data_IF_681546024991
#
_entry.id   IF_681546024991
#
_cell.length_a   1.000
_cell.length_b   1.000
_cell.length_c   1.000
_cell.angle_alpha   90.00
_cell.angle_beta   90.00
_cell.angle_gamma   90.00
#
_symmetry.space_group_name_H-M   'P 1'
#
loop_
_entity.id
_entity.type
_entity.pdbx_description
1 polymer ?
#
# COMPACT_ATOMS: atom_id res chain seq x y z
N UNK A 1 -7.89 -3.30 7.87
CA UNK A 1 -6.58 -2.92 8.41
C UNK A 1 -6.28 -1.53 7.63
N UNK A 2 -6.17 -0.45 8.39
CA UNK A 2 -5.69 0.68 7.90
C UNK A 2 -4.53 1.27 7.04
N UNK A 3 -4.37 0.95 5.86
CA UNK A 3 -3.11 0.96 4.81
C UNK A 3 -2.54 2.04 5.56
N UNK A 4 -3.05 3.16 5.40
CA UNK A 4 -2.28 4.64 6.03
C UNK A 4 -1.71 4.42 7.61
N UNK A 5 -1.97 4.29 8.34
CA UNK A 5 -1.63 4.04 9.65
C UNK A 5 -0.58 2.61 9.75
N UNK A 6 -0.99 1.66 9.38
CA UNK A 6 -0.05 0.27 8.88
C UNK A 6 1.55 0.69 8.14
N UNK A 7 1.21 1.54 7.11
CA UNK A 7 2.30 1.23 6.30
C UNK A 7 3.01 2.72 5.97
N UNK A 8 2.07 3.89 6.01
CA UNK A 8 2.54 4.85 5.56
C UNK A 8 1.62 5.14 4.56
N UNK A 9 1.09 4.57 3.66
CA UNK A 9 1.08 4.60 2.19
C UNK A 9 -0.44 5.29 2.38
N UNK A 10 -0.66 6.10 1.25
CA UNK A 10 -1.97 6.67 1.50
C UNK A 10 -2.81 5.98 0.59
N UNK A 11 -4.12 6.00 0.80
CA UNK A 11 -4.91 5.17 -0.20
C UNK A 11 -5.24 6.14 -1.37
N UNK A 12 -4.84 7.35 -1.93
CA UNK A 12 -4.87 7.68 -2.92
C UNK A 12 -3.41 6.76 -3.89
N UNK A 13 -2.54 6.54 -3.38
CA UNK A 13 -1.20 6.12 -4.07
C UNK A 13 -1.90 4.94 -4.62
N UNK A 14 -2.63 4.00 -3.91
CA UNK A 14 -2.97 2.43 -4.05
C UNK A 14 -4.02 2.59 -4.90
N UNK A 15 -5.08 3.77 -5.17
CA UNK A 15 -5.98 4.07 -5.85
C UNK A 15 -5.55 4.38 -7.19
N UNK A 16 -4.76 5.05 -7.36
CA UNK A 16 -3.66 5.33 -8.65
C UNK A 16 -2.84 4.14 -8.97
N UNK A 17 -2.38 3.08 -8.58
CA UNK A 17 -2.05 2.28 -8.88
C UNK A 17 -2.99 1.15 -9.69
N UNK A 18 -3.98 1.07 -8.79
CA UNK A 18 -5.00 0.03 -9.08
C UNK A 18 -5.75 0.23 -10.67
N UNK A 19 -5.71 1.89 -10.69
CA UNK A 19 -5.93 2.79 -11.78
C UNK A 19 -5.23 2.72 -13.15
N UNK A 20 -4.00 2.37 -12.75
CA UNK A 20 -2.91 1.99 -14.04
C UNK A 20 -3.30 0.50 -14.14
N UNK A 21 -3.17 -0.16 -13.41
CA UNK A 21 -3.26 -1.72 -13.70
C UNK A 21 -2.39 -2.19 -12.87
N UNK A 22 -1.42 -1.52 -12.27
CA UNK A 22 -0.17 -1.73 -11.42
C UNK A 22 0.00 -2.93 -10.05
N UNK A 23 -1.66 -2.36 -9.46
CA UNK A 23 -2.00 -2.97 -8.66
C UNK A 23 -3.42 -3.60 -8.71
N UNK A 24 -3.57 -4.89 -8.37
CA UNK A 24 -4.70 -5.98 -8.19
C UNK A 24 -5.32 -5.43 -7.18
N UNK A 25 -6.87 -5.55 -7.17
CA UNK A 25 -7.97 -5.19 -5.65
C UNK A 25 -9.08 -5.19 -6.05
N UNK A 26 -9.75 -5.30 -5.37
CA UNK A 26 -11.33 -5.70 -5.20
C UNK A 26 -12.49 -4.66 -5.07
N UNK A 27 -13.22 -4.58 -5.75
CA UNK A 27 -13.87 -3.06 -5.87
C UNK A 27 -14.98 -3.42 -5.34
N UNK A 28 -15.21 -3.37 -3.85
CA UNK A 28 -16.92 -3.45 -3.28
C UNK A 28 -17.86 -2.64 -2.92
N UNK A 29 -18.83 -2.13 -3.25
CA UNK A 29 -19.65 -1.05 -2.93
C UNK A 29 -18.96 0.30 -2.84
N UNK A 30 -17.96 0.47 -3.92
CA UNK A 30 -17.20 1.54 -3.92
C UNK A 30 -16.31 1.62 -3.11
N UNK A 31 -15.71 0.65 -2.40
CA UNK A 31 -14.55 0.76 -1.61
C UNK A 31 -13.83 -0.39 -2.40
N UNK A 32 -12.13 0.04 -2.11
CA UNK A 32 -11.31 -0.51 -3.03
C UNK A 32 -11.03 -1.73 -1.71
N UNK A 33 -10.67 -2.68 -2.21
CA UNK A 33 -9.96 -3.78 -0.92
C UNK A 33 -8.89 -4.64 -1.74
N UNK A 34 -8.00 -4.64 -1.02
CA UNK A 34 -6.27 -5.15 -1.68
C UNK A 34 -5.80 -6.18 -0.39
N UNK A 35 -5.76 -6.97 -1.38
CA UNK A 35 -5.04 -8.16 0.22
C UNK A 35 -3.37 -7.59 0.68
N UNK A 36 -3.33 -8.08 1.47
CA UNK A 36 -1.96 -7.70 2.44
C UNK A 36 -0.88 -8.07 1.41
N UNK A 37 -0.75 -9.23 0.62
CA UNK A 37 -0.06 -9.90 0.03
C UNK A 37 0.30 -9.24 -1.22
N UNK A 38 -0.60 -8.71 -1.58
CA UNK A 38 -0.54 -7.85 -3.38
C UNK A 38 -0.22 -5.90 -2.86
N UNK A 39 -0.06 -5.61 -1.95
CA UNK A 39 0.29 -4.73 -1.09
C UNK A 39 1.49 -5.00 -0.88
N UNK A 40 2.36 -5.57 0.07
CA UNK A 40 3.48 -5.84 -0.15
C UNK A 40 4.12 -6.12 -1.26
N UNK A 41 3.99 -6.91 -2.79
CA UNK A 41 4.68 -7.55 -3.57
C UNK A 41 4.73 -6.04 -4.45
N UNK A 42 3.39 -5.58 -4.18
CA UNK A 42 3.85 -3.77 -5.33
C UNK A 42 5.23 -2.17 -4.38
N UNK A 43 5.29 -2.84 -3.01
CA UNK A 43 6.45 -2.49 -2.16
C UNK A 43 7.67 -3.39 -2.29
N UNK A 44 7.42 -4.41 -2.63
CA UNK A 44 8.70 -5.36 -2.99
C UNK A 44 9.69 -4.37 -4.30
N UNK A 45 8.28 -4.56 -5.72
CA UNK A 45 8.55 -4.05 -7.17
C UNK A 45 8.93 -2.55 -6.92
N UNK A 46 9.09 -1.88 -5.51
CA UNK A 46 9.01 0.01 -5.34
C UNK A 46 8.20 0.67 -6.56
N UNK A 47 6.71 0.09 -6.73
CA UNK A 47 5.35 0.74 -7.11
C UNK A 47 4.65 1.78 -5.39
N UNK A 48 4.86 0.90 -4.57
CA UNK A 48 5.05 1.73 -3.41
C UNK A 48 5.77 2.26 -2.56
N UNK A 49 5.77 3.25 -2.13
CA UNK A 49 6.92 3.92 -1.48
C UNK A 49 6.30 3.70 0.22
N UNK A 50 6.91 2.78 0.84
CA UNK A 50 7.35 2.59 1.96
C UNK A 50 7.54 3.41 2.69
N UNK A 51 6.97 4.24 3.33
CA UNK A 51 7.81 5.16 4.32
C UNK A 51 7.99 4.59 5.87
N UNK A 52 7.04 3.80 6.26
CA UNK A 52 7.49 3.05 7.06
C UNK A 52 8.46 1.94 7.27
N UNK A 53 8.98 1.73 6.52
CA UNK A 53 10.38 0.42 6.40
C UNK A 53 11.90 2.05 6.59
N UNK A 54 11.37 3.12 6.49
CA UNK A 54 12.50 4.30 6.66
C UNK A 54 12.31 4.72 8.27
N UNK A 55 11.32 4.78 9.30
CA UNK A 55 10.63 4.89 10.15
C UNK A 55 11.22 3.85 10.93
N UNK A 56 10.88 2.43 10.51
CA UNK A 56 11.19 1.45 11.41
C UNK A 56 12.33 0.81 11.91
N UNK A 57 13.89 1.60 10.75
CA UNK A 57 15.04 1.36 10.95
C UNK A 57 15.67 2.65 11.94
N UNK A 58 14.55 3.90 12.28
CA UNK A 58 15.06 5.03 13.10
C UNK A 58 14.47 4.62 14.10
N UNK A 59 12.90 3.62 14.37
CA UNK A 59 12.70 3.46 15.65
C UNK A 59 13.28 2.11 16.41
N UNK A 60 14.34 1.34 16.03
CA UNK A 60 15.47 0.26 16.52
C UNK A 60 15.92 0.87 17.87
N UNK A 61 16.26 2.15 17.91
CA UNK A 61 17.49 2.50 18.44
C UNK A 61 16.90 3.30 20.00
#
# INVERSE_FOLDING_TARGET
>A
MDIEETYGITSREVRNLMHDGQLNGERNHGVWYIDEASLFSAIEKGLLKDRKKALRAEAAK
#
